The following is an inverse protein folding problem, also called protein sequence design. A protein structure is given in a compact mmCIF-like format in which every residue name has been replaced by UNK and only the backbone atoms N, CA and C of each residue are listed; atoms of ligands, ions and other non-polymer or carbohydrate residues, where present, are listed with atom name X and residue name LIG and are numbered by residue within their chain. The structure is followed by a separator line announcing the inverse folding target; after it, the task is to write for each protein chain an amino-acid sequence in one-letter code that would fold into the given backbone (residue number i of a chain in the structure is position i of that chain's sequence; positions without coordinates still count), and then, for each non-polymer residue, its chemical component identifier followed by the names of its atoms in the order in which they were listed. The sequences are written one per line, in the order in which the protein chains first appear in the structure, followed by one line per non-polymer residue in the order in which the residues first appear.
data_IF_435515326933
#
_entry.id   IF_435515326933
#
_cell.length_a   1.000
_cell.length_b   1.000
_cell.length_c   1.000
_cell.angle_alpha   90.00
_cell.angle_beta   90.00
_cell.angle_gamma   90.00
#
_symmetry.space_group_name_H-M   'P 1'
#
loop_
_entity.id
_entity.type
_entity.pdbx_description
1 polymer ?
#
# COMPACT_ATOMS: atom_id res chain seq x y z
N UNK A 1 1.16 4.23 12.59
CA UNK A 1 2.37 4.23 12.27
C UNK A 1 2.63 3.94 10.85
N UNK A 2 1.46 3.65 9.81
CA UNK A 2 0.84 3.30 8.51
C UNK A 2 1.09 4.23 7.55
N UNK A 3 0.76 4.99 7.41
CA UNK A 3 0.07 5.89 6.66
C UNK A 3 1.11 6.76 5.74
N UNK A 4 1.99 7.63 6.52
CA UNK A 4 2.88 7.95 5.87
C UNK A 4 4.30 7.70 5.27
N UNK A 5 4.15 6.51 5.60
CA UNK A 5 5.21 5.48 4.93
C UNK A 5 4.78 5.06 3.69
N UNK A 6 3.37 4.92 3.57
CA UNK A 6 2.69 4.22 2.41
C UNK A 6 2.70 6.16 1.27
N UNK A 7 2.35 7.42 1.96
CA UNK A 7 2.18 8.38 1.32
C UNK A 7 3.72 8.37 0.81
N UNK A 8 4.70 8.10 1.09
CA UNK A 8 5.73 8.59 0.56
C UNK A 8 6.72 7.63 -0.31
N UNK A 9 6.22 6.37 -0.09
CA UNK A 9 6.17 5.17 -1.20
C UNK A 9 5.69 5.81 -2.33
N UNK A 10 4.29 6.04 -2.05
CA UNK A 10 3.61 6.31 -2.91
C UNK A 10 4.23 7.52 -4.27
N UNK A 11 4.62 8.88 -3.24
CA UNK A 11 5.49 9.40 -4.23
C UNK A 11 6.69 8.96 -4.70
N UNK A 12 8.14 8.68 -4.38
CA UNK A 12 9.03 8.14 -4.28
C UNK A 12 8.63 7.10 -6.09
N UNK A 13 7.65 6.54 -5.55
CA UNK A 13 7.08 5.83 -7.06
C UNK A 13 6.67 6.30 -8.19
N UNK A 14 6.00 7.33 -7.96
CA UNK A 14 5.83 8.22 -9.00
C UNK A 14 7.05 9.02 -9.56
N UNK A 15 8.06 9.62 -9.01
CA UNK A 15 9.70 10.50 -9.13
C UNK A 15 9.96 9.21 -10.06
N UNK A 16 10.19 7.94 -9.73
CA UNK A 16 10.38 6.78 -10.78
C UNK A 16 9.41 6.08 -11.56
N UNK A 17 8.74 6.57 -11.84
CA UNK A 17 7.74 5.83 -12.77
C UNK A 17 8.03 5.37 -14.01
N UNK A 18 8.87 6.04 -14.78
CA UNK A 18 9.84 5.34 -15.72
C UNK A 18 10.73 4.64 -15.65
N UNK A 19 11.15 4.36 -14.54
CA UNK A 19 12.53 3.40 -14.22
C UNK A 19 12.00 2.22 -13.44
N UNK A 20 10.34 2.13 -12.69
CA UNK A 20 10.56 1.11 -11.48
C UNK A 20 9.33 0.49 -11.85
N UNK A 21 8.49 -0.71 -11.94
CA UNK A 21 7.63 -1.32 -11.66
C UNK A 21 6.33 -1.41 -10.77
N UNK A 22 5.49 -0.96 -10.59
CA UNK A 22 4.07 -0.53 -9.44
C UNK A 22 4.05 -1.61 -8.72
N UNK A 23 4.85 -3.10 -9.18
CA UNK A 23 4.59 -4.24 -8.34
C UNK A 23 6.33 -4.08 -7.56
N UNK A 24 6.69 -3.87 -7.80
CA UNK A 24 8.22 -3.96 -6.75
C UNK A 24 8.06 -2.68 -5.78
N UNK A 25 7.56 -1.69 -6.11
CA UNK A 25 7.36 -0.76 -4.71
C UNK A 25 5.89 -1.51 -3.73
N UNK A 26 5.22 -2.34 -4.85
CA UNK A 26 4.05 -2.83 -3.65
C UNK A 26 4.97 -4.53 -3.16
N UNK A 27 5.91 -4.85 -3.25
CA UNK A 27 6.67 -6.22 -3.19
C UNK A 27 7.62 -5.33 -1.86
N UNK A 28 8.49 -4.16 -2.13
CA UNK A 28 9.00 -3.45 -1.02
C UNK A 28 8.80 -3.09 0.30
N UNK A 29 6.96 -2.64 -0.16
CA UNK A 29 6.66 -2.13 0.94
C UNK A 29 6.14 -3.25 1.91
N UNK A 30 5.41 -4.02 1.27
CA UNK A 30 4.76 -5.59 1.89
C UNK A 30 5.89 -5.84 2.59
N UNK A 31 6.94 -6.33 1.96
CA UNK A 31 8.40 -7.38 2.57
C UNK A 31 8.53 -6.04 4.52
N UNK A 32 8.94 -4.80 3.90
CA UNK A 32 9.11 -3.98 4.96
C UNK A 32 7.80 -3.98 6.16
N UNK A 33 6.96 -4.09 5.86
CA UNK A 33 5.46 -4.26 6.33
C UNK A 33 5.73 -5.43 7.35
N UNK A 34 5.84 -6.25 6.56
CA UNK A 34 5.56 -7.98 6.88
C UNK A 34 6.92 -7.73 8.16
N UNK A 35 8.22 -7.77 7.42
CA UNK A 35 9.07 -7.62 8.49
C UNK A 35 9.10 -6.91 9.99
N UNK A 36 8.37 -5.47 9.82
CA UNK A 36 8.23 -4.87 11.13
C UNK A 36 7.32 -5.25 11.98
N UNK A 37 6.09 -6.38 11.48
CA UNK A 37 4.89 -6.71 12.13
C UNK A 37 5.32 -8.14 12.41
N UNK A 38 6.66 -8.90 12.60
CA UNK A 38 6.88 -10.10 12.63
C UNK A 38 6.53 -11.38 13.96
N UNK A 39 5.70 -11.65 13.34
CA UNK A 39 4.84 -13.04 14.22
C UNK A 39 5.47 -14.36 14.33
N UNK A 40 6.16 -14.73 13.19
CA UNK A 40 6.38 -15.74 12.87
C UNK A 40 6.42 -15.98 11.18
N UNK A 41 6.84 -17.10 10.67
CA UNK A 41 6.84 -17.36 9.23
C UNK A 41 5.71 -17.29 8.74
N UNK A 42 4.73 -18.27 9.21
CA UNK A 42 3.08 -18.42 8.58
C UNK A 42 2.39 -16.87 8.73
N UNK A 43 2.29 -16.41 9.73
CA UNK A 43 1.61 -14.49 9.86
C UNK A 43 2.28 -14.13 8.73
N UNK A 44 4.06 -14.54 8.51
CA UNK A 44 4.58 -13.15 7.73
C UNK A 44 4.09 -13.22 6.31
N UNK A 45 4.21 -14.92 5.79
CA UNK A 45 4.19 -14.72 4.68
C UNK A 45 2.25 -14.66 4.19
N UNK A 46 1.45 -14.76 5.07
CA UNK A 46 -0.13 -14.36 4.51
C UNK A 46 -0.29 -12.81 4.88
N UNK A 47 0.36 -12.35 5.51
CA UNK A 47 0.82 -10.78 5.93
C UNK A 47 1.24 -10.12 3.96
N UNK A 48 2.22 -10.75 4.43
CA UNK A 48 3.07 -10.42 3.02
C UNK A 48 2.56 -10.69 1.62
N UNK A 49 1.69 -11.58 1.29
CA UNK A 49 0.98 -11.68 0.03
C UNK A 49 -0.41 -10.64 0.14
N UNK A 50 -1.10 -10.66 1.54
CA UNK A 50 -2.04 -9.68 1.02
C UNK A 50 -1.75 -8.31 0.98
N UNK A 51 -0.62 -7.92 1.82
CA UNK A 51 0.03 -6.95 1.85
C UNK A 51 0.79 -6.60 0.10
N UNK A 52 0.95 -7.69 -0.21
CA UNK A 52 1.88 -6.83 -1.83
C UNK A 52 0.78 -6.94 -2.89
N UNK A 53 -0.01 -7.62 -2.79
CA UNK A 53 -1.66 -7.62 -3.55
C UNK A 53 -2.15 -6.52 -3.35
N UNK A 54 -2.82 -6.01 -2.31
CA UNK A 54 -3.29 -5.02 -2.07
C UNK A 54 -2.62 -3.68 -2.20
N UNK A 55 -1.12 -3.67 -2.05
CA UNK A 55 -0.28 -2.41 -2.37
C UNK A 55 0.08 -2.37 -3.67
N UNK A 56 -0.23 -3.38 -4.60
CA UNK A 56 -0.24 -3.62 -6.07
C UNK A 56 -0.96 -3.03 -7.13
N UNK A 57 -2.39 -3.52 -6.35
CA UNK A 57 -3.17 -2.54 -7.13
C UNK A 57 -3.62 -1.47 -6.65
N UNK A 58 -3.31 -0.65 -5.37
CA UNK A 58 -3.54 0.35 -5.19
C UNK A 58 -2.55 1.35 -5.71
N UNK A 59 -1.31 0.69 -5.89
CA UNK A 59 0.06 1.65 -6.76
C UNK A 59 -0.45 1.60 -8.03
N UNK A 60 -0.95 0.50 -8.63
CA UNK A 60 -1.46 0.58 -10.34
C UNK A 60 -2.46 1.49 -10.37
N UNK A 61 -3.50 1.36 -9.40
CA UNK A 61 -4.50 2.98 -10.01
C UNK A 61 -4.16 4.07 -9.53
N UNK A 62 -3.11 4.39 -8.67
CA UNK A 62 -2.07 5.19 -8.09
C UNK A 62 -1.61 6.49 -9.52
N UNK A 63 -0.64 5.38 -10.15
CA UNK A 63 0.30 5.46 -11.49
C UNK A 63 -1.28 6.09 -12.33
N UNK A 64 -2.04 5.43 -12.99
CA UNK A 64 -3.38 5.77 -13.90
C UNK A 64 -4.04 7.25 -13.79
N UNK A 65 -4.52 7.44 -12.22
CA UNK A 65 -4.88 8.63 -12.14
C UNK A 65 -4.12 9.73 -11.46
N UNK A 66 -2.45 9.89 -11.53
CA UNK A 66 -1.75 10.80 -10.97
C UNK A 66 -2.13 12.05 -11.55
N UNK A 67 -2.20 12.13 -13.11
CA UNK A 67 -2.38 13.35 -13.64
C UNK A 67 -4.06 13.85 -13.09
N UNK A 68 -4.85 12.93 -12.32
CA UNK A 68 -6.03 13.59 -12.22
C UNK A 68 -5.85 12.97 -10.31
N UNK A 69 -5.91 14.49 -9.94
CA UNK A 69 -5.40 14.79 -8.20
C UNK A 69 -6.47 14.55 -7.82
N UNK A 70 -8.16 14.70 -7.60
CA UNK A 70 -9.24 14.46 -7.45
C UNK A 70 -9.55 12.89 -7.32
N UNK A 71 -9.21 12.19 -8.22
CA UNK A 71 -9.03 10.83 -8.17
C UNK A 71 -8.25 9.72 -7.16
N UNK A 72 -7.14 10.93 -7.38
CA UNK A 72 -6.03 10.48 -6.42
C UNK A 72 -6.11 10.50 -5.21
N UNK A 73 -7.02 11.48 -4.72
CA UNK A 73 -7.62 11.82 -3.23
C UNK A 73 -8.55 10.72 -3.04
N UNK A 74 -9.63 10.87 -4.26
CA UNK A 74 -10.80 9.68 -3.98
C UNK A 74 -9.80 8.48 -3.18
N UNK A 75 -8.89 7.83 -3.98
CA UNK A 75 -8.35 6.40 -4.00
C UNK A 75 -7.69 6.24 -2.73
N UNK A 76 -6.83 7.73 -2.25
CA UNK A 76 -6.51 8.05 -1.22
C UNK A 76 -7.51 7.98 0.16
N UNK A 77 -8.45 8.30 0.30
CA UNK A 77 -9.56 8.54 1.19
C UNK A 77 -9.85 6.78 1.12
N UNK A 78 -9.71 6.28 -0.05
CA UNK A 78 -11.07 4.94 0.24
C UNK A 78 -9.50 3.80 0.84
N UNK A 79 -8.27 4.02 0.18
CA UNK A 79 -7.47 3.26 0.55
C UNK A 79 -6.97 3.52 2.11
N UNK A 80 -7.17 4.87 2.86
CA UNK A 80 -6.94 4.88 4.11
C UNK A 80 -8.05 4.44 4.89
N UNK A 81 -8.82 5.13 4.70
CA UNK A 81 -10.51 4.66 5.37
C UNK A 81 -10.50 3.15 5.96
N UNK A 82 -10.76 2.66 4.63
CA UNK A 82 -10.95 1.01 4.29
C UNK A 82 -10.27 0.32 5.44
N UNK A 83 -9.57 0.29 5.46
CA UNK A 83 -8.71 -0.56 6.27
C UNK A 83 -9.04 -0.34 7.63
N UNK A 84 -8.87 1.79 7.83
CA UNK A 84 -9.32 2.22 9.24
C UNK A 84 -10.52 1.27 9.51
N UNK A 85 -11.61 1.59 9.02
CA UNK A 85 -12.84 1.23 9.47
C UNK A 85 -13.11 -0.38 9.71
N UNK A 86 -11.97 -1.08 8.70
CA UNK A 86 -12.15 -2.79 8.54
C UNK A 86 -11.72 -3.03 10.38
N UNK A 87 -10.38 -2.11 10.42
CA UNK A 87 -9.94 -2.63 12.13
C UNK A 87 -10.90 -1.93 12.95
N UNK A 88 -11.61 -1.06 13.06
CA UNK A 88 -12.33 -0.65 14.02
C UNK A 88 -13.53 -1.62 13.96
N UNK A 89 -13.91 -2.33 12.30
CA UNK A 89 -15.17 -3.33 13.18
C UNK A 89 -14.80 -4.51 13.72
N UNK A 90 -13.55 -4.94 13.28
CA UNK A 90 -13.09 -6.58 13.93
C UNK A 90 -12.36 -6.13 15.27
N UNK A 91 -12.48 -5.43 15.83
CA UNK A 91 -12.12 -4.56 17.41
C UNK A 91 -13.01 -5.01 18.01
N UNK A 92 -14.77 -4.90 17.73
CA UNK A 92 -15.72 -5.17 18.31
C UNK A 92 -15.94 -6.45 18.39
#
# INVERSE_FOLDING_TARGET
MGIFIYLLIAKLQDAYADRSSAWQWAVAYALLSSLLSWQGILPFVMNFVILALYSWGYFNLLRKFTDNLLLWILIYVGGVVFPITLSLLLIK
#
